data_IF_767406933164
#
_entry.id   IF_767406933164
#
_cell.length_a   1.000
_cell.length_b   1.000
_cell.length_c   1.000
_cell.angle_alpha   90.00
_cell.angle_beta   90.00
_cell.angle_gamma   90.00
#
_symmetry.space_group_name_H-M   'P 1'
#
loop_
_entity.id
_entity.type
_entity.pdbx_description
1 polymer ?
#
# COMPACT_ATOMS: atom_id res chain seq x y z
N UNK A 1 -8.28 -20.72 -9.13
CA UNK A 1 -8.65 -19.58 -10.04
C UNK A 1 -8.22 -19.91 -11.46
N UNK A 2 -8.91 -19.46 -12.90
CA UNK A 2 -8.12 -19.48 -14.15
C UNK A 2 -7.15 -18.26 -14.44
N UNK A 3 -6.44 -18.54 -14.84
CA UNK A 3 -5.71 -17.26 -16.00
C UNK A 3 -5.84 -17.38 -17.16
N UNK A 4 -5.91 -16.11 -18.04
CA UNK A 4 -5.86 -15.97 -19.35
C UNK A 4 -5.13 -14.84 -19.26
N UNK A 5 -4.20 -14.47 -20.40
CA UNK A 5 -3.13 -14.12 -20.51
C UNK A 5 -2.69 -13.20 -22.32
N UNK A 6 -2.80 -12.01 -22.56
CA UNK A 6 -2.66 -11.77 -23.75
C UNK A 6 -1.02 -10.78 -23.79
N UNK A 7 0.04 -11.00 -24.66
CA UNK A 7 1.17 -10.42 -24.54
C UNK A 7 0.76 -9.14 -25.93
N UNK A 8 0.72 -8.24 -25.73
CA UNK A 8 0.55 -7.40 -26.95
C UNK A 8 2.10 -6.66 -27.12
N UNK A 9 2.88 -7.45 -28.21
CA UNK A 9 4.20 -6.99 -28.50
C UNK A 9 3.92 -5.88 -29.63
N UNK A 10 3.73 -4.66 -29.04
CA UNK A 10 4.79 -3.85 -29.59
C UNK A 10 6.01 -3.47 -28.64
N UNK A 11 6.39 -2.41 -29.52
CA UNK A 11 8.25 -2.10 -28.82
C UNK A 11 8.45 -1.30 -27.61
N UNK A 12 7.39 -1.56 -26.73
CA UNK A 12 7.29 -1.85 -24.59
C UNK A 12 6.78 -2.25 -24.60
N UNK A 13 6.82 -3.51 -25.07
CA UNK A 13 6.02 -5.25 -24.75
C UNK A 13 5.80 -4.97 -23.36
N UNK A 14 4.05 -4.79 -23.36
CA UNK A 14 2.68 -4.35 -22.19
C UNK A 14 2.21 -6.07 -22.57
N UNK A 15 2.02 -6.53 -21.36
CA UNK A 15 1.84 -8.02 -20.93
C UNK A 15 -0.22 -7.73 -20.33
N UNK A 16 -0.79 -7.66 -20.57
CA UNK A 16 -2.03 -7.97 -20.25
C UNK A 16 -2.65 -9.47 -19.24
N UNK A 17 -3.04 -9.36 -17.95
CA UNK A 17 -3.28 -10.45 -17.52
C UNK A 17 -4.83 -10.57 -17.60
N UNK A 18 -5.93 -11.52 -17.12
CA UNK A 18 -6.98 -11.77 -16.43
C UNK A 18 -7.09 -12.97 -15.96
N UNK A 19 -7.19 -12.46 -14.83
CA UNK A 19 -7.34 -13.51 -13.72
C UNK A 19 -8.49 -13.37 -12.75
N UNK A 20 -9.14 -14.94 -13.23
CA UNK A 20 -10.11 -14.95 -12.39
C UNK A 20 -10.42 -15.73 -10.66
N UNK A 21 -10.70 -14.76 -9.56
CA UNK A 21 -11.18 -14.88 -7.99
C UNK A 21 -12.63 -15.29 -8.16
N UNK A 22 -13.15 -14.28 -7.21
CA UNK A 22 -14.34 -14.37 -7.24
C UNK A 22 -14.67 -13.45 -8.39
N UNK A 23 -14.29 -12.71 -8.84
CA UNK A 23 -14.87 -11.60 -10.22
C UNK A 23 -13.69 -12.04 -10.92
N UNK A 24 -13.34 -11.23 -12.18
CA UNK A 24 -12.41 -10.91 -13.08
C UNK A 24 -11.52 -9.85 -13.02
N UNK A 25 -9.82 -10.27 -12.87
CA UNK A 25 -9.24 -9.20 -12.43
C UNK A 25 -8.37 -9.19 -13.65
N UNK A 26 -8.30 -7.53 -14.12
CA UNK A 26 -7.64 -7.30 -15.81
C UNK A 26 -6.39 -6.39 -14.93
N UNK A 27 -5.52 -6.65 -15.65
CA UNK A 27 -3.68 -6.30 -14.83
C UNK A 27 -2.83 -6.02 -16.44
N UNK A 28 -2.07 -4.84 -15.99
CA UNK A 28 -1.44 -4.46 -17.33
C UNK A 28 0.07 -4.22 -16.26
N UNK A 29 1.09 -5.15 -17.34
CA UNK A 29 2.40 -4.59 -16.53
C UNK A 29 3.51 -4.74 -18.08
N UNK A 30 4.86 -3.59 -17.66
CA UNK A 30 5.45 -3.85 -18.39
C UNK A 30 6.97 -4.39 -17.55
N UNK A 31 6.89 -5.22 -16.66
CA UNK A 31 8.02 -5.76 -15.57
C UNK A 31 7.14 -7.19 -14.87
N UNK A 32 6.49 -7.37 -14.58
CA UNK A 32 5.62 -8.88 -14.66
C UNK A 32 4.71 -9.26 -14.60
N UNK A 33 4.33 -10.60 -15.32
CA UNK A 33 3.16 -11.29 -15.65
C UNK A 33 3.03 -12.21 -15.02
N UNK A 34 2.75 -13.89 -15.58
CA UNK A 34 1.89 -14.48 -14.94
C UNK A 34 2.93 -15.16 -14.12
N UNK A 35 4.41 -15.80 -14.19
CA UNK A 35 5.22 -16.63 -13.76
C UNK A 35 6.18 -15.63 -12.84
N UNK A 36 6.83 -16.29 -11.52
CA UNK A 36 6.38 -17.48 -11.31
C UNK A 36 5.10 -17.50 -10.69
N UNK A 37 3.74 -18.77 -11.22
CA UNK A 37 2.97 -18.89 -10.25
C UNK A 37 2.93 -19.40 -8.57
N UNK A 38 2.32 -18.80 -7.97
CA UNK A 38 1.98 -19.52 -6.69
C UNK A 38 0.96 -19.43 -5.92
N UNK A 39 0.86 -20.49 -4.92
CA UNK A 39 -0.56 -20.59 -4.22
C UNK A 39 -1.03 -19.70 -3.13
N UNK A 40 -2.72 -19.52 -2.97
CA UNK A 40 -3.11 -18.40 -1.81
C UNK A 40 -4.07 -19.02 -1.23
N UNK A 41 -4.30 -19.38 0.23
CA UNK A 41 -5.22 -19.86 0.67
C UNK A 41 -6.63 -18.63 0.92
N UNK A 42 -7.67 -19.19 0.01
CA UNK A 42 -9.11 -17.91 -0.01
C UNK A 42 -10.02 -18.98 0.34
N UNK A 43 -11.14 -18.24 1.43
CA UNK A 43 -11.98 -18.48 1.83
C UNK A 43 -13.39 -18.54 0.94
N UNK A 44 -13.91 -19.84 0.58
CA UNK A 44 -14.66 -20.37 -0.37
C UNK A 44 -15.99 -20.09 0.35
N UNK A 45 -17.16 -19.24 -0.45
CA UNK A 45 -18.37 -19.24 0.46
C UNK A 45 -19.33 -20.28 0.00
N UNK A 46 -19.35 -20.86 -0.79
CA UNK A 46 -19.82 -21.83 -1.57
C UNK A 46 -19.49 -23.36 -0.66
N UNK A 47 -18.09 -24.01 -0.50
CA UNK A 47 -17.64 -24.85 -0.20
C UNK A 47 -17.65 -24.41 1.88
N UNK A 48 -17.58 -23.26 2.22
CA UNK A 48 -17.28 -22.71 3.35
C UNK A 48 -16.03 -23.67 3.92
N UNK A 49 -15.02 -23.47 2.98
CA UNK A 49 -13.37 -24.16 3.96
C UNK A 49 -12.49 -22.93 2.87
N UNK A 50 -11.58 -23.33 3.56
CA UNK A 50 -10.53 -22.31 2.73
C UNK A 50 -9.85 -23.54 1.44
N UNK A 51 -9.90 -22.76 0.45
CA UNK A 51 -9.27 -23.37 -0.68
C UNK A 51 -8.12 -22.59 -1.21
N UNK A 52 -7.19 -23.81 -1.78
CA UNK A 52 -5.80 -23.56 -2.47
C UNK A 52 -6.07 -23.01 -3.89
N UNK A 53 -5.37 -21.68 -4.13
CA UNK A 53 -5.61 -21.33 -5.79
C UNK A 53 -4.58 -20.75 -6.17
N UNK A 54 -4.68 -20.92 -7.36
CA UNK A 54 -3.25 -20.25 -8.21
C UNK A 54 -3.41 -19.27 -8.73
N UNK A 55 -2.67 -18.31 -8.56
CA UNK A 55 -2.15 -16.80 -8.21
C UNK A 55 -0.95 -16.09 -9.23
N UNK A 56 -1.65 -15.48 -10.52
CA UNK A 56 -0.31 -15.51 -11.30
C UNK A 56 0.42 -13.90 -9.88
N UNK A 57 2.21 -13.98 -10.16
CA UNK A 57 2.89 -13.37 -10.25
C UNK A 57 2.39 -11.77 -10.12
N UNK A 58 2.12 -11.29 -11.11
CA UNK A 58 1.46 -9.88 -11.35
C UNK A 58 0.53 -9.72 -10.71
N UNK A 59 -0.66 -10.36 -9.99
CA UNK A 59 -1.23 -10.31 -8.73
C UNK A 59 -0.90 -10.57 -7.58
N UNK A 60 -0.27 -11.26 -7.15
CA UNK A 60 1.38 -11.20 -5.60
C UNK A 60 1.97 -9.79 -6.00
N UNK A 61 1.95 -9.28 -6.76
CA UNK A 61 3.15 -8.19 -6.23
C UNK A 61 2.40 -6.87 -6.29
N UNK A 62 1.40 -6.79 -7.27
CA UNK A 62 0.21 -5.74 -6.38
C UNK A 62 0.05 -5.96 -5.44
N UNK A 63 -0.42 -7.12 -4.58
CA UNK A 63 -1.03 -7.52 -3.42
C UNK A 63 -0.22 -6.56 -2.31
N UNK A 64 1.30 -7.14 -2.75
CA UNK A 64 2.20 -6.50 -1.68
C UNK A 64 2.34 -5.38 -1.99
N UNK A 65 2.58 -4.62 -3.01
CA UNK A 65 2.63 -3.06 -2.82
C UNK A 65 1.48 -2.62 -2.92
N UNK A 66 0.15 -2.90 -3.28
CA UNK A 66 -1.20 -2.33 -2.43
C UNK A 66 -0.80 -2.03 -1.19
N UNK A 67 -2.21 -0.90 -1.00
CA UNK A 67 -1.85 -0.63 0.48
C UNK A 67 -0.70 0.35 1.19
N UNK A 68 0.19 0.92 0.16
CA UNK A 68 0.83 2.21 0.59
C UNK A 68 0.86 3.90 0.95
N UNK A 69 -0.48 3.70 0.03
CA UNK A 69 -1.33 5.06 -0.25
C UNK A 69 -2.49 4.97 1.15
N UNK A 70 -2.82 3.51 1.07
CA UNK A 70 -4.10 3.35 2.22
C UNK A 70 -3.13 3.79 3.67
N UNK A 71 -2.39 3.23 3.61
CA UNK A 71 -1.31 3.54 5.18
C UNK A 71 -0.97 4.65 5.45
N UNK A 72 -0.85 5.74 4.14
CA UNK A 72 0.17 6.85 4.38
C UNK A 72 -1.37 7.77 4.89
N UNK A 73 -2.77 7.37 3.61
CA UNK A 73 -3.98 7.89 4.98
C UNK A 73 -4.40 7.69 5.98
N UNK A 74 -4.40 6.20 6.33
CA UNK A 74 -4.32 6.32 7.51
C UNK A 74 -3.86 6.86 8.57
N UNK A 75 -2.68 7.04 8.38
CA UNK A 75 -1.46 7.59 9.13
C UNK A 75 -1.90 9.14 9.43
N UNK A 76 -2.03 9.80 7.93
CA UNK A 76 -2.65 11.40 8.54
C UNK A 76 -3.80 11.36 8.90
N UNK A 77 -4.42 10.10 9.04
CA UNK A 77 -6.42 10.82 9.26
C UNK A 77 -6.27 10.21 10.97
N UNK A 78 -5.16 9.77 11.75
CA UNK A 78 -5.11 9.53 12.92
C UNK A 78 -4.95 10.91 13.59
N UNK A 79 -3.93 11.68 12.92
CA UNK A 79 -3.47 12.90 14.14
C UNK A 79 -3.84 14.17 12.85
N UNK A 80 -4.68 14.52 12.27
CA UNK A 80 -4.98 15.37 10.76
C UNK A 80 -5.20 16.65 11.65
N UNK A 81 -4.42 17.78 11.01
CA UNK A 81 -4.73 19.28 11.83
C UNK A 81 -5.85 19.13 11.15
N UNK A 82 -6.83 20.05 12.11
CA UNK A 82 -8.24 20.41 10.88
C UNK A 82 -8.10 21.68 11.04
N UNK A 83 -8.69 22.34 10.09
CA UNK A 83 -8.87 24.24 9.92
C UNK A 83 -10.10 24.01 9.47
N UNK A 84 -10.93 25.60 10.31
CA UNK A 84 -12.26 25.87 9.93
C UNK A 84 -12.22 26.82 9.05
N UNK A 85 -11.80 26.85 7.74
CA UNK A 85 -11.84 27.75 6.86
C UNK A 85 -12.51 27.11 5.33
N UNK A 86 -13.08 28.58 4.71
CA UNK A 86 -13.38 28.44 3.27
C UNK A 86 -12.23 28.21 2.30
N UNK A 87 -11.49 28.87 2.32
CA UNK A 87 -10.12 28.92 1.53
C UNK A 87 -9.22 27.12 1.41
N UNK A 88 -9.30 26.72 0.45
CA UNK A 88 -9.04 25.85 0.16
C UNK A 88 -7.27 25.36 0.30
N UNK A 89 -6.74 26.07 -0.06
CA UNK A 89 -5.01 26.63 -0.06
C UNK A 89 -5.18 26.10 1.23
N UNK A 90 -5.35 26.54 1.75
CA UNK A 90 -5.21 26.41 3.56
C UNK A 90 -5.32 24.57 4.06
N UNK A 91 -6.56 23.95 3.12
CA UNK A 91 -6.89 22.82 3.71
C UNK A 91 -5.20 21.73 2.94
N UNK A 92 -4.84 22.11 1.64
CA UNK A 92 -3.34 21.76 1.20
C UNK A 92 -2.35 21.81 2.06
N UNK A 93 -2.06 23.05 2.69
CA UNK A 93 -0.97 23.54 3.44
C UNK A 93 -0.89 22.67 4.52
N UNK A 94 -1.92 22.49 5.08
CA UNK A 94 -1.98 21.48 6.57
C UNK A 94 -1.84 20.32 5.87
N UNK A 95 -2.20 19.57 5.15
CA UNK A 95 -1.99 18.26 4.40
C UNK A 95 -0.85 18.04 4.08
N UNK A 96 0.24 19.17 3.89
CA UNK A 96 1.11 18.82 3.77
C UNK A 96 1.98 18.83 4.54
N UNK A 97 2.41 19.40 5.86
CA UNK A 97 2.40 19.39 6.88
C UNK A 97 2.27 18.06 7.63
N UNK A 98 1.16 17.41 7.71
CA UNK A 98 0.55 16.28 8.20
C UNK A 98 1.56 14.67 6.93
N UNK A 99 1.32 15.21 5.98
CA UNK A 99 2.48 14.39 5.35
C UNK A 99 4.02 14.12 5.82
N UNK A 100 4.49 15.84 5.52
CA UNK A 100 5.66 15.85 6.18
C UNK A 100 6.12 14.98 8.26
N UNK A 101 5.32 15.50 8.83
CA UNK A 101 4.95 14.84 10.11
C UNK A 101 5.47 13.39 9.83
N UNK A 102 4.55 12.52 9.46
CA UNK A 102 4.12 11.25 9.28
C UNK A 102 5.21 10.50 8.99
N UNK A 103 5.96 11.09 7.33
CA UNK A 103 7.04 10.51 6.59
C UNK A 103 8.78 10.83 8.14
N UNK A 104 7.98 12.10 8.28
CA UNK A 104 9.09 12.19 9.62
C UNK A 104 9.70 11.27 10.55
N UNK A 105 8.30 10.72 11.24
CA UNK A 105 8.10 9.69 11.87
C UNK A 105 8.62 8.22 11.38
N UNK A 106 8.43 8.05 10.56
CA UNK A 106 8.51 6.59 9.34
C UNK A 106 10.17 6.87 9.52
N UNK A 107 10.87 7.86 9.37
CA UNK A 107 12.56 8.08 8.96
C UNK A 107 12.62 7.66 10.16
N UNK A 108 12.20 8.96 11.65
CA UNK A 108 12.66 8.40 13.01
C UNK A 108 13.08 6.95 13.34
N UNK A 109 11.73 6.16 13.28
CA UNK A 109 11.34 4.71 13.65
C UNK A 109 12.50 3.89 12.71
N UNK A 110 12.40 4.17 11.68
CA UNK A 110 13.67 3.48 10.85
C UNK A 110 15.50 3.58 11.11
N UNK A 111 15.69 4.74 11.26
CA UNK A 111 16.95 5.38 12.33
C UNK A 111 17.13 4.59 13.66
N UNK A 112 16.17 4.77 14.41
CA UNK A 112 15.95 3.87 16.20
C UNK A 112 16.07 2.28 15.62
N UNK A 113 15.73 1.60 14.55
CA UNK A 113 16.00 0.23 14.86
C UNK A 113 17.22 0.16 13.75
N UNK A 114 17.82 1.45 12.79
CA UNK A 114 19.24 0.80 12.72
C UNK A 114 20.63 1.04 13.41
N UNK A 115 20.19 2.19 14.53
CA UNK A 115 21.14 2.66 15.50
C UNK A 115 21.21 1.11 16.87
N UNK A 116 20.30 0.61 16.51
CA UNK A 116 19.59 -0.95 18.06
C UNK A 116 19.89 -0.23 18.89
N UNK A 117 19.68 1.00 19.07
CA UNK A 117 19.73 2.20 20.47
C UNK A 117 17.50 1.27 21.56
N UNK A 118 18.13 1.04 22.81
CA UNK A 118 17.18 0.64 23.52
C UNK A 118 16.16 2.10 23.88
N UNK A 119 16.15 3.17 23.44
CA UNK A 119 15.16 4.37 23.73
C UNK A 119 14.09 3.80 23.57
N UNK A 120 13.36 4.41 24.30
CA UNK A 120 11.79 4.35 24.39
C UNK A 120 11.37 4.89 22.65
N UNK A 121 11.07 4.20 21.55
CA UNK A 121 10.11 5.10 20.38
C UNK A 121 9.28 5.91 20.85
N UNK A 122 9.32 6.60 19.87
CA UNK A 122 8.13 7.32 19.96
C UNK A 122 7.00 6.83 19.32
N UNK A 123 6.02 6.91 20.00
CA UNK A 123 4.69 6.61 19.15
C UNK A 123 4.15 7.74 17.80
N UNK A 124 3.37 8.24 17.25
CA UNK A 124 2.68 8.60 16.39
C UNK A 124 2.51 10.30 16.75
N UNK A 125 1.34 10.15 18.21
CA UNK A 125 1.01 11.61 18.96
C UNK A 125 2.18 11.74 19.44
N UNK A 126 2.81 11.17 20.38
CA UNK A 126 3.81 11.74 20.80
C UNK A 126 5.42 12.33 20.02
N UNK A 127 5.61 12.02 19.25
CA UNK A 127 6.47 12.47 18.00
C UNK A 127 5.58 13.89 17.45
N UNK A 128 4.53 13.63 17.12
CA UNK A 128 4.15 15.20 16.62
C UNK A 128 3.70 16.03 17.40
N UNK A 129 3.57 15.88 18.78
CA UNK A 129 3.71 17.11 19.73
C UNK A 129 5.05 17.51 20.33
N UNK A 130 6.00 16.67 20.18
CA UNK A 130 7.47 17.10 20.30
C UNK A 130 8.48 17.82 18.92
N UNK A 131 7.43 17.83 17.85
CA UNK A 131 7.86 18.81 16.21
C UNK A 131 7.05 19.87 16.28
N UNK A 132 6.00 20.17 17.26
CA UNK A 132 5.14 21.23 17.41
C UNK A 132 5.40 21.78 18.78
N UNK A 133 6.20 21.74 19.66
CA UNK A 133 6.57 21.97 20.42
C UNK A 133 7.85 22.81 20.28
N UNK A 134 8.80 22.20 18.62
CA UNK A 134 10.11 22.50 18.90
C UNK A 134 10.16 23.87 17.70
#
# INVERSE_FOLDING_TARGET
GTSEYRVCSNEKAIVAVKWYDNKAVNMASNFVAVDPVDTVRRWDKKQRSYISIERPAIIRLYNKSMGGVDKSDFLIALYRTFIRSRKWTLRIIFHYFNIAVCNSWLEYRRDLNNVGNSTKQKDLLEFTFSVAEA
#
